data_IF_561982804678
#
_entry.id   IF_561982804678
#
_cell.length_a   1.000
_cell.length_b   1.000
_cell.length_c   1.000
_cell.angle_alpha   90.00
_cell.angle_beta   90.00
_cell.angle_gamma   90.00
#
_symmetry.space_group_name_H-M   'P 1'
#
loop_
_entity.id
_entity.type
_entity.pdbx_description
1 polymer ?
#
# COMPACT_ATOMS: atom_id res chain seq x y z
N UNK A 1 -1.81 -73.04 32.72
CA UNK A 1 -2.35 -73.02 31.45
C UNK A 1 -2.61 -72.02 30.85
N UNK A 2 -1.92 -71.08 29.76
CA UNK A 2 -2.14 -70.27 28.62
C UNK A 2 -3.10 -70.08 27.57
N UNK A 3 -4.24 -69.68 28.08
CA UNK A 3 -4.64 -69.87 26.48
C UNK A 3 -4.10 -68.48 25.68
N UNK A 4 -4.16 -68.87 24.72
CA UNK A 4 -3.84 -68.20 23.25
C UNK A 4 -4.26 -67.50 22.69
N UNK A 5 -4.83 -66.26 22.67
CA UNK A 5 -5.66 -65.33 22.06
C UNK A 5 -5.09 -65.31 20.99
N UNK A 6 -5.65 -65.97 19.70
CA UNK A 6 -5.49 -65.23 18.12
C UNK A 6 -5.70 -63.57 17.83
N UNK A 7 -4.80 -62.61 17.86
CA UNK A 7 -5.01 -61.57 17.32
C UNK A 7 -5.04 -61.82 15.43
N UNK A 8 -6.41 -61.59 15.59
CA UNK A 8 -6.94 -61.47 13.79
C UNK A 8 -6.13 -60.11 13.53
N UNK A 9 -5.28 -59.79 12.72
CA UNK A 9 -4.94 -59.01 11.61
C UNK A 9 -5.26 -58.89 10.61
N UNK A 10 -6.60 -57.65 10.54
CA UNK A 10 -7.19 -57.30 10.00
C UNK A 10 -6.68 -56.19 9.03
N UNK A 11 -6.06 -56.78 7.70
CA UNK A 11 -5.52 -56.23 6.87
C UNK A 11 -6.48 -55.54 6.14
N UNK A 12 -6.83 -54.01 6.42
CA UNK A 12 -6.97 -52.88 5.71
C UNK A 12 -6.56 -52.51 5.03
N UNK A 13 -6.94 -53.02 3.39
CA UNK A 13 -6.23 -52.33 2.50
C UNK A 13 -6.80 -51.07 2.01
N UNK A 14 -6.35 -49.87 2.34
CA UNK A 14 -6.95 -48.35 2.42
C UNK A 14 -6.58 -48.60 0.83
N UNK A 15 -7.14 -48.52 0.06
CA UNK A 15 -6.80 -47.96 -1.34
C UNK A 15 -7.07 -46.64 -1.67
N UNK A 16 -5.93 -46.13 -1.95
CA UNK A 16 -5.99 -44.50 -2.28
C UNK A 16 -6.12 -44.58 -3.89
N UNK A 17 -7.27 -44.14 -3.94
CA UNK A 17 -7.57 -43.69 -5.63
C UNK A 17 -6.79 -42.24 -4.96
N UNK A 18 -5.94 -42.47 -5.94
CA UNK A 18 -5.74 -41.09 -6.63
C UNK A 18 -6.23 -40.67 -7.66
N UNK A 19 -7.40 -39.53 -7.20
CA UNK A 19 -8.07 -38.68 -8.37
C UNK A 19 -7.29 -37.44 -8.67
N UNK A 20 -6.23 -37.87 -9.39
CA UNK A 20 -6.03 -36.45 -9.69
C UNK A 20 -6.57 -35.36 -10.17
N UNK A 21 -6.60 -34.43 -9.16
CA UNK A 21 -7.12 -33.22 -9.78
C UNK A 21 -6.49 -32.73 -10.23
N UNK A 22 -6.41 -32.47 -11.96
CA UNK A 22 -6.06 -31.82 -12.22
C UNK A 22 -6.16 -30.40 -12.28
N UNK A 23 -5.72 -29.90 -11.59
CA UNK A 23 -6.36 -28.31 -11.43
C UNK A 23 -5.17 -27.80 -12.52
N UNK A 24 -6.33 -27.50 -13.12
CA UNK A 24 -6.19 -26.69 -14.78
C UNK A 24 -6.00 -25.63 -13.74
N UNK A 25 -4.86 -24.74 -13.77
CA UNK A 25 -4.54 -22.95 -13.39
C UNK A 25 -5.36 -22.61 -14.62
N UNK A 26 -6.53 -22.63 -14.29
CA UNK A 26 -6.90 -21.01 -15.41
C UNK A 26 -6.17 -20.03 -14.45
N UNK A 27 -5.27 -19.53 -16.23
CA UNK A 27 -4.75 -18.37 -15.60
C UNK A 27 -5.84 -17.57 -15.83
N UNK A 28 -6.56 -17.27 -14.60
CA UNK A 28 -7.23 -15.82 -14.24
C UNK A 28 -6.50 -14.83 -14.83
N UNK A 29 -6.70 -14.31 -16.22
CA UNK A 29 -6.03 -12.97 -16.58
C UNK A 29 -7.52 -12.16 -15.74
N UNK A 30 -7.11 -12.33 -14.21
CA UNK A 30 -7.52 -11.38 -13.58
C UNK A 30 -6.53 -10.06 -14.09
N UNK A 31 -7.29 -9.03 -14.99
CA UNK A 31 -7.48 -7.52 -15.25
C UNK A 31 -7.40 -7.08 -13.73
N UNK A 32 -6.10 -7.17 -13.43
CA UNK A 32 -5.72 -5.95 -12.72
C UNK A 32 -5.62 -5.19 -12.62
N UNK A 33 -7.13 -3.90 -13.03
CA UNK A 33 -6.68 -3.34 -13.42
C UNK A 33 -6.35 -2.05 -12.85
N UNK A 34 -5.20 -1.91 -13.29
CA UNK A 34 -4.05 -0.91 -12.47
C UNK A 34 -5.01 0.20 -11.66
N UNK A 35 -5.67 -0.18 -10.43
CA UNK A 35 -6.40 1.09 -9.97
C UNK A 35 -5.47 1.66 -8.82
N UNK A 36 -4.10 1.30 -9.03
CA UNK A 36 -2.81 1.97 -8.04
C UNK A 36 -2.70 3.72 -8.90
N UNK A 37 -2.97 3.34 -10.08
CA UNK A 37 -2.38 4.83 -11.39
C UNK A 37 -3.23 5.32 -11.37
N UNK A 38 -4.88 5.28 -10.54
CA UNK A 38 -5.72 6.78 -10.39
C UNK A 38 -5.14 7.27 -9.00
N UNK A 39 -4.42 6.92 -8.03
CA UNK A 39 -4.22 7.54 -6.99
C UNK A 39 -2.94 8.85 -7.21
N UNK A 40 -2.14 8.55 -7.75
CA UNK A 40 -1.21 9.51 -8.41
C UNK A 40 -1.17 8.90 -9.84
N UNK A 41 -1.00 10.66 -10.55
CA UNK A 41 -1.09 10.99 -12.11
C UNK A 41 0.01 11.04 -12.06
N UNK A 42 1.07 10.62 -13.03
CA UNK A 42 2.84 10.50 -13.01
C UNK A 42 2.80 12.03 -13.98
N UNK A 43 2.37 12.17 -14.63
CA UNK A 43 2.07 12.97 -15.41
C UNK A 43 2.07 14.50 -15.15
N UNK A 44 1.42 14.78 -13.72
CA UNK A 44 1.66 15.94 -13.21
C UNK A 44 2.91 16.18 -12.82
N UNK A 45 4.18 15.71 -12.72
CA UNK A 45 5.47 15.35 -12.59
C UNK A 45 6.01 14.97 -13.39
N UNK A 46 7.63 15.68 -13.30
CA UNK A 46 8.61 15.92 -14.35
C UNK A 46 9.32 14.63 -14.55
N UNK A 47 9.68 13.89 -13.46
CA UNK A 47 10.22 12.76 -13.47
C UNK A 47 10.28 12.16 -11.79
N UNK A 48 9.02 11.40 -11.42
CA UNK A 48 8.46 11.24 -10.28
C UNK A 48 9.21 9.81 -10.09
N UNK A 49 10.17 9.28 -8.78
CA UNK A 49 9.95 8.26 -8.08
C UNK A 49 8.77 8.47 -6.83
N UNK A 50 8.15 7.03 -7.12
CA UNK A 50 7.12 6.57 -5.99
C UNK A 50 7.55 5.39 -5.46
N UNK A 51 7.57 5.86 -3.84
CA UNK A 51 7.84 4.46 -3.10
C UNK A 51 6.62 4.33 -2.09
N UNK A 52 6.12 3.63 -2.09
CA UNK A 52 4.84 2.90 -1.69
C UNK A 52 5.11 2.21 -0.45
N UNK A 53 4.34 2.70 0.72
CA UNK A 53 4.10 1.47 2.13
C UNK A 53 2.88 1.10 2.18
N UNK A 54 2.44 0.03 2.47
CA UNK A 54 1.06 -0.60 2.37
C UNK A 54 0.91 -1.31 4.12
N UNK A 55 0.21 -0.93 5.22
CA UNK A 55 -0.12 -1.04 6.35
C UNK A 55 -1.31 -1.73 6.54
N UNK A 56 -2.33 -2.99 6.54
CA UNK A 56 -3.44 -3.79 6.93
C UNK A 56 -3.78 -3.87 7.94
N UNK A 57 -4.82 -4.18 8.37
CA UNK A 57 -5.33 -4.02 9.86
C UNK A 57 -6.81 -5.03 9.57
N UNK A 58 -7.20 -4.78 10.75
CA UNK A 58 -9.07 -5.68 10.52
C UNK A 58 -10.10 -4.72 10.34
N UNK A 59 -9.41 -3.10 10.41
CA UNK A 59 -10.78 -2.14 9.81
C UNK A 59 -10.46 -1.18 8.39
N UNK A 60 -9.35 -1.54 8.16
CA UNK A 60 -8.64 -0.95 6.75
C UNK A 60 -7.23 -1.08 6.17
N UNK A 61 -7.16 -0.76 5.09
CA UNK A 61 -6.28 -0.60 4.23
C UNK A 61 -5.47 1.10 4.26
N UNK A 62 -4.10 0.95 5.19
CA UNK A 62 -3.52 2.06 5.03
C UNK A 62 -2.28 2.44 3.76
N UNK A 63 -2.35 3.07 2.86
CA UNK A 63 -1.15 2.96 1.93
C UNK A 63 -0.70 4.35 1.82
N UNK A 64 0.64 4.52 2.30
CA UNK A 64 1.07 5.47 2.22
C UNK A 64 2.33 5.69 0.58
N UNK A 65 2.41 7.39 0.10
CA UNK A 65 2.99 7.29 -1.24
C UNK A 65 3.81 8.46 -0.93
N UNK A 66 5.08 8.15 -1.25
CA UNK A 66 6.27 9.21 -1.17
C UNK A 66 6.36 9.54 -2.78
N UNK A 67 6.30 11.11 -3.02
CA UNK A 67 6.47 10.89 -4.25
C UNK A 67 7.57 12.07 -4.31
N UNK A 68 8.63 11.66 -4.87
CA UNK A 68 9.70 12.46 -5.17
C UNK A 68 9.82 13.01 -6.46
N UNK A 69 9.55 14.08 -7.06
CA UNK A 69 9.74 14.42 -8.37
C UNK A 69 11.07 15.09 -8.47
N UNK A 70 11.36 14.52 -9.65
CA UNK A 70 13.38 15.15 -10.23
C UNK A 70 13.02 15.62 -11.20
N UNK A 71 13.94 16.41 -11.09
CA UNK A 71 14.30 16.83 -12.70
C UNK A 71 14.98 16.17 -13.55
N UNK A 72 14.76 16.60 -14.84
CA UNK A 72 14.88 15.74 -16.11
C UNK A 72 16.42 14.65 -16.36
N UNK A 73 16.74 15.19 -15.53
CA UNK A 73 18.23 14.29 -15.67
C UNK A 73 18.35 13.26 -14.11
N UNK A 74 17.59 13.77 -13.44
CA UNK A 74 17.22 12.62 -12.50
C UNK A 74 18.53 13.30 -11.35
N UNK A 75 18.73 14.09 -10.58
CA UNK A 75 19.86 14.26 -9.85
C UNK A 75 19.27 15.10 -9.12
N UNK A 76 17.94 16.00 -9.24
CA UNK A 76 17.43 16.71 -7.83
C UNK A 76 16.18 16.13 -8.10
N UNK A 77 16.18 16.35 -6.36
CA UNK A 77 14.20 16.37 -6.21
C UNK A 77 13.79 18.08 -6.26
N UNK A 78 12.81 18.42 -7.29
CA UNK A 78 12.84 19.33 -7.22
C UNK A 78 10.86 19.69 -6.73
N UNK A 79 10.26 18.99 -6.48
CA UNK A 79 9.35 18.90 -5.68
C UNK A 79 9.02 17.25 -4.56
N UNK A 80 8.49 17.46 -3.28
CA UNK A 80 7.96 16.51 -2.80
C UNK A 80 6.79 16.63 -2.71
N UNK A 81 5.97 15.03 -2.14
CA UNK A 81 4.62 14.61 -2.13
C UNK A 81 4.07 13.76 -1.28
N UNK A 82 3.31 13.40 -0.17
CA UNK A 82 2.75 12.45 0.68
C UNK A 82 1.48 12.43 0.14
N UNK A 83 1.47 11.12 -0.33
CA UNK A 83 -0.59 10.90 -0.73
C UNK A 83 -0.59 9.63 0.32
N UNK A 84 -1.31 9.78 1.10
CA UNK A 84 -2.17 9.14 2.12
C UNK A 84 -3.61 8.51 2.03
N UNK A 85 -3.54 6.98 1.83
CA UNK A 85 -4.87 6.54 1.35
C UNK A 85 -5.55 5.98 2.81
N UNK A 86 -6.55 5.67 2.81
CA UNK A 86 -6.94 5.17 4.29
C UNK A 86 -8.62 4.18 3.83
N UNK A 87 -8.20 3.28 3.56
CA UNK A 87 -9.53 2.40 2.45
C UNK A 87 -10.27 1.43 3.52
N UNK A 88 -11.51 1.44 4.27
CA UNK A 88 -12.28 1.22 4.69
C UNK A 88 -12.96 -0.54 4.46
N UNK A 89 -12.59 -1.30 5.21
CA UNK A 89 -14.04 -2.43 4.60
C UNK A 89 -15.21 -2.12 4.36
N UNK A 90 -15.88 -2.05 5.24
CA UNK A 90 -16.77 -1.08 5.39
C UNK A 90 -17.15 0.59 4.72
N UNK A 91 -18.24 0.37 4.29
CA UNK A 91 -18.69 1.95 3.93
C UNK A 91 -18.67 2.62 5.59
N UNK A 92 -18.30 3.66 5.57
CA UNK A 92 -18.13 4.97 6.68
C UNK A 92 -19.82 5.44 6.76
N UNK A 93 -20.08 5.46 7.79
CA UNK A 93 -21.31 6.62 8.20
C UNK A 93 -20.88 7.99 8.39
N UNK A 94 -21.98 8.74 8.56
CA UNK A 94 -22.04 9.98 8.19
C UNK A 94 -20.63 10.73 9.48
N UNK A 95 -21.03 10.35 10.48
CA UNK A 95 -20.48 10.50 12.17
C UNK A 95 -19.23 9.74 11.87
N UNK A 96 -18.74 8.99 11.15
CA UNK A 96 -17.68 8.56 11.26
C UNK A 96 -16.49 9.22 10.35
N UNK A 97 -17.22 9.80 9.21
CA UNK A 97 -16.92 10.32 8.24
C UNK A 97 -16.12 11.95 8.93
N UNK A 98 -17.47 12.55 9.52
CA UNK A 98 -17.11 13.25 10.46
C UNK A 98 -15.96 13.07 11.78
N UNK A 99 -15.59 12.37 12.43
CA UNK A 99 -14.25 11.46 13.03
C UNK A 99 -12.83 11.89 12.30
N UNK A 100 -13.00 11.36 11.34
CA UNK A 100 -12.04 11.15 10.58
C UNK A 100 -10.97 12.16 10.25
N UNK A 101 -12.02 13.16 9.63
CA UNK A 101 -11.97 14.34 9.13
C UNK A 101 -11.75 15.35 10.25
N UNK A 102 -11.90 15.04 11.15
CA UNK A 102 -11.15 15.83 12.58
C UNK A 102 -10.00 15.66 12.98
N UNK A 103 -9.64 13.79 12.89
CA UNK A 103 -8.34 13.33 13.47
C UNK A 103 -7.45 13.39 12.30
N UNK A 104 -8.15 13.52 10.97
CA UNK A 104 -6.86 13.35 9.88
C UNK A 104 -6.80 14.91 8.98
N UNK A 105 -7.47 15.92 9.20
CA UNK A 105 -7.60 16.58 8.31
C UNK A 105 -6.23 17.15 8.94
N UNK A 106 -6.01 17.91 7.33
CA UNK A 106 -4.50 19.28 7.56
C UNK A 106 -4.29 19.93 8.50
N UNK A 107 -5.33 20.50 9.62
CA UNK A 107 -4.57 21.03 10.62
C UNK A 107 -4.72 20.88 12.18
N UNK A 108 -4.58 19.33 11.45
CA UNK A 108 -4.26 18.77 12.83
C UNK A 108 -2.43 18.34 12.90
N UNK A 109 -2.45 18.79 11.69
CA UNK A 109 -0.86 17.54 11.45
C UNK A 109 0.84 18.62 11.80
N UNK A 110 1.25 17.67 12.95
CA UNK A 110 2.95 18.61 13.59
C UNK A 110 3.70 19.04 12.42
N UNK A 111 4.21 20.31 12.70
CA UNK A 111 5.05 20.68 11.85
C UNK A 111 4.11 21.10 10.63
N UNK A 112 3.57 21.42 10.82
CA UNK A 112 1.88 22.47 9.75
C UNK A 112 3.44 23.27 8.57
N UNK A 113 3.81 24.39 9.36
CA UNK A 113 4.95 24.84 8.69
C UNK A 113 6.02 24.52 7.19
N UNK A 114 5.78 23.29 7.63
CA UNK A 114 6.81 22.38 6.63
C UNK A 114 6.05 21.97 5.29
N UNK A 115 4.62 22.09 5.38
CA UNK A 115 3.88 21.61 4.52
C UNK A 115 3.46 22.98 3.40
N UNK A 116 3.51 22.72 2.45
CA UNK A 116 2.96 24.36 0.99
C UNK A 116 1.77 24.01 1.10
N UNK A 117 1.06 23.17 1.27
CA UNK A 117 -0.37 22.98 0.53
C UNK A 117 -0.60 21.22 1.25
N UNK A 118 -1.49 21.53 1.54
CA UNK A 118 -2.53 20.33 2.17
C UNK A 118 -4.14 19.89 2.01
N UNK A 119 -4.32 19.12 0.95
CA UNK A 119 -5.83 18.89 0.49
C UNK A 119 -6.53 16.97 1.22
N UNK A 120 -7.06 17.55 1.86
CA UNK A 120 -7.99 15.62 2.60
C UNK A 120 -9.26 16.32 2.31
N UNK A 121 -10.15 14.91 2.02
CA UNK A 121 -11.34 14.68 1.24
C UNK A 121 -11.47 12.83 1.23
N UNK A 122 -13.06 12.73 1.57
CA UNK A 122 -13.18 11.59 1.13
C UNK A 122 -13.70 11.20 -0.41
N UNK A 123 -12.94 10.35 -0.78
CA UNK A 123 -13.16 9.81 -2.12
C UNK A 123 -14.18 9.39 -2.84
N UNK A 124 -14.90 8.95 -1.82
CA UNK A 124 -15.88 7.73 -1.71
C UNK A 124 -16.58 7.23 -0.14
N UNK A 125 -17.15 6.42 -0.05
CA UNK A 125 -17.79 6.14 1.10
C UNK A 125 -16.89 5.12 1.50
N UNK A 126 -16.05 4.51 1.20
CA UNK A 126 -14.68 4.06 1.95
C UNK A 126 -13.57 4.35 1.92
N UNK A 127 -13.35 5.60 1.09
CA UNK A 127 -11.90 5.91 0.63
C UNK A 127 -12.00 7.14 1.41
N UNK A 128 -10.79 7.29 2.44
CA UNK A 128 -10.45 9.05 3.07
C UNK A 128 -8.54 8.92 2.19
N UNK A 129 -8.59 10.99 1.00
CA UNK A 129 -7.51 10.41 0.93
C UNK A 129 -7.12 11.78 1.62
N UNK A 130 -5.64 12.13 1.75
CA UNK A 130 -4.59 12.91 2.32
C UNK A 130 -3.46 13.77 1.53
N UNK A 131 -3.52 14.66 0.38
CA UNK A 131 -2.31 14.85 0.14
C UNK A 131 -1.63 16.31 0.81
N UNK A 132 -0.39 15.86 0.64
CA UNK A 132 0.72 17.08 1.25
C UNK A 132 1.62 17.24 0.43
N UNK A 133 1.53 18.72 0.01
CA UNK A 133 2.64 18.88 -0.63
C UNK A 133 3.90 19.79 0.56
N UNK A 134 5.23 19.64 0.13
CA UNK A 134 6.27 20.48 1.28
C UNK A 134 6.41 21.68 0.71
N UNK A 135 7.12 22.44 1.72
CA UNK A 135 8.07 23.46 1.51
C UNK A 135 9.09 23.51 0.87
N UNK A 136 9.82 24.33 0.28
CA UNK A 136 11.02 24.29 -0.78
C UNK A 136 12.19 23.91 0.33
N UNK A 137 11.93 24.50 1.72
CA UNK A 137 12.97 24.26 2.72
C UNK A 137 13.43 22.46 2.90
N UNK A 138 11.93 21.90 2.83
CA UNK A 138 11.79 20.33 3.27
C UNK A 138 12.70 20.10 1.74
N UNK A 139 12.12 20.19 0.73
CA UNK A 139 12.83 19.62 -0.82
C UNK A 139 14.32 19.94 -0.88
N UNK A 140 14.47 21.25 0.08
CA UNK A 140 16.09 21.59 -0.45
C UNK A 140 17.53 19.93 0.57
N UNK A 141 16.61 19.80 1.49
CA UNK A 141 16.86 19.00 2.31
C UNK A 141 17.43 17.31 1.92
N UNK A 142 16.51 17.42 0.58
CA UNK A 142 16.70 16.22 -0.24
C UNK A 142 17.77 16.41 -1.58
N UNK A 143 17.86 17.65 -1.73
CA UNK A 143 18.82 18.02 -2.91
C UNK A 143 20.22 17.00 -2.80
N UNK A 144 20.63 17.31 -4.05
CA UNK A 144 21.73 15.88 -4.26
C UNK A 144 21.86 14.40 -4.00
N UNK A 145 20.85 14.02 -3.41
CA UNK A 145 20.52 12.61 -3.54
C UNK A 145 20.11 11.95 -5.06
N UNK A 146 21.01 11.53 -5.86
CA UNK A 146 20.13 11.11 -7.24
C UNK A 146 19.07 10.43 -6.84
N UNK A 147 18.68 9.96 -7.81
CA UNK A 147 17.16 9.43 -8.35
C UNK A 147 17.48 7.57 -8.11
N UNK A 148 18.31 7.46 -8.98
CA UNK A 148 19.31 5.77 -8.64
C UNK A 148 19.26 5.73 -7.51
N UNK A 149 20.12 6.21 -6.72
CA UNK A 149 20.89 5.94 -4.92
C UNK A 149 19.20 5.81 -3.82
N UNK A 150 18.07 6.65 -4.33
CA UNK A 150 17.13 6.92 -3.58
C UNK A 150 16.26 5.62 -4.02
N UNK A 151 16.09 5.27 -4.89
CA UNK A 151 15.89 4.21 -5.40
C UNK A 151 16.44 2.44 -5.15
N UNK A 152 17.21 2.94 -4.85
CA UNK A 152 18.24 1.36 -4.78
C UNK A 152 18.18 1.54 -3.39
N UNK A 153 18.53 2.30 -2.19
CA UNK A 153 18.57 2.35 -1.19
C UNK A 153 16.90 3.35 -0.46
N UNK A 154 15.55 2.52 -0.34
CA UNK A 154 14.27 2.98 0.09
C UNK A 154 14.08 3.15 1.08
N UNK A 155 13.39 4.28 1.78
CA UNK A 155 13.18 4.10 3.36
C UNK A 155 12.62 3.15 3.60
N UNK A 156 12.74 2.52 5.02
CA UNK A 156 12.49 1.33 5.49
C UNK A 156 10.75 0.96 5.25
N UNK A 157 10.62 -0.27 4.81
CA UNK A 157 9.46 -0.52 4.22
C UNK A 157 8.86 -0.24 3.10
N UNK A 158 9.38 0.93 2.49
CA UNK A 158 8.90 1.44 1.24
C UNK A 158 9.36 0.51 -0.06
N UNK A 159 8.47 0.43 -1.23
CA UNK A 159 8.96 -0.40 -2.33
C UNK A 159 8.82 1.12 -3.47
N UNK A 160 9.78 1.34 -3.81
CA UNK A 160 9.70 2.33 -4.84
C UNK A 160 10.00 2.35 -6.55
N UNK A 161 9.10 2.63 -7.41
CA UNK A 161 9.49 2.53 -9.04
C UNK A 161 9.53 3.65 -9.41
#
# INVERSE_FOLDING_TARGET
MMKKTKILIWLLTLSVILTGCNSKTEKNNGNETNTETSVINKKDYTNPLICKKVNTNDYNTFTEYLVYDYDKEGKNVISYTEVNTYVYKEAQTTENKERYEKWYNCANFKNIERIQKCDSSWTNDKEYKVVKSFTEKVVSNLAGIPLDEMKSDPRKGYECE
#
